data_IF_829500846749
#
_entry.id   IF_829500846749
#
_cell.length_a   1.000
_cell.length_b   1.000
_cell.length_c   1.000
_cell.angle_alpha   90.00
_cell.angle_beta   90.00
_cell.angle_gamma   90.00
#
_symmetry.space_group_name_H-M   'P 1'
#
loop_
_entity.id
_entity.type
_entity.pdbx_description
1 polymer ?
#
# COMPACT_ATOMS: atom_id res chain seq x y z
N UNK A 1 32.66 1.60 -9.63
CA UNK A 1 34.14 1.02 -8.18
C UNK A 1 32.96 1.39 -6.68
N UNK A 2 32.51 3.05 -6.90
CA UNK A 2 31.90 3.53 -5.50
C UNK A 2 30.29 2.80 -4.93
N UNK A 3 29.70 1.41 -6.19
CA UNK A 3 28.97 0.68 -5.98
C UNK A 3 29.38 -0.67 -4.74
N UNK A 4 30.73 -0.94 -5.03
CA UNK A 4 31.48 -2.03 -4.57
C UNK A 4 31.66 -1.71 -2.80
N UNK A 5 32.19 -0.86 -2.90
CA UNK A 5 32.75 -0.16 -1.52
C UNK A 5 31.12 0.21 -0.33
N UNK A 6 29.81 0.67 -1.11
CA UNK A 6 29.03 0.79 -0.40
C UNK A 6 27.89 -0.70 -0.03
N UNK A 7 28.13 -1.66 -1.51
CA UNK A 7 27.95 -3.16 -0.72
C UNK A 7 28.18 -3.55 0.39
N UNK A 8 29.86 -3.07 0.47
CA UNK A 8 30.52 -3.88 1.62
C UNK A 8 30.74 -3.49 2.96
N UNK A 9 30.19 -2.04 2.88
CA UNK A 9 29.90 -1.59 3.87
C UNK A 9 28.51 -2.38 4.37
N UNK A 10 27.28 -1.94 3.80
CA UNK A 10 26.18 -2.35 4.34
C UNK A 10 26.14 -4.10 4.73
N UNK A 11 27.31 -4.78 4.35
CA UNK A 11 27.40 -6.21 4.70
C UNK A 11 27.91 -6.03 5.82
N UNK A 12 28.95 -5.33 6.38
CA UNK A 12 29.60 -5.18 7.46
C UNK A 12 28.92 -4.96 8.13
N UNK A 13 27.68 -3.68 8.10
CA UNK A 13 26.84 -2.78 8.99
C UNK A 13 25.30 -4.38 9.35
N UNK A 14 25.26 -5.21 8.09
CA UNK A 14 24.48 -6.16 8.21
C UNK A 14 25.23 -7.31 9.55
N UNK A 15 26.41 -7.34 9.13
CA UNK A 15 27.30 -8.56 9.88
C UNK A 15 27.01 -7.78 11.88
N UNK A 16 27.47 -6.77 12.21
CA UNK A 16 27.38 -6.07 13.28
C UNK A 16 26.27 -6.11 13.73
N UNK A 17 24.38 -6.54 13.18
CA UNK A 17 23.52 -6.31 13.82
C UNK A 17 23.07 -7.42 14.74
N UNK A 18 23.06 -6.78 15.99
CA UNK A 18 22.66 -7.89 16.97
C UNK A 18 23.79 -8.29 17.65
N UNK A 19 24.72 -7.79 17.85
CA UNK A 19 25.91 -8.23 18.30
C UNK A 19 26.65 -7.17 18.96
N UNK A 20 27.02 -7.05 20.42
CA UNK A 20 28.61 -6.30 20.99
C UNK A 20 29.34 -6.09 19.84
N UNK A 21 30.11 -7.51 19.21
CA UNK A 21 31.20 -7.41 18.74
C UNK A 21 30.84 -8.01 17.46
N UNK A 22 30.57 -6.57 16.45
CA UNK A 22 30.40 -6.99 14.76
C UNK A 22 31.08 -8.31 13.78
N UNK A 23 32.13 -8.39 14.32
CA UNK A 23 32.65 -9.40 13.49
C UNK A 23 32.81 -11.14 14.00
N UNK A 24 32.61 -10.91 15.67
CA UNK A 24 32.11 -12.12 16.72
C UNK A 24 33.38 -12.81 16.95
N UNK A 25 34.33 -12.07 16.61
CA UNK A 25 36.25 -12.18 17.19
C UNK A 25 35.83 -11.97 18.46
N UNK A 26 36.71 -13.29 19.42
CA UNK A 26 36.89 -12.74 20.78
C UNK A 26 38.13 -11.24 20.30
N UNK A 27 38.21 -10.12 20.99
CA UNK A 27 39.20 -9.23 21.53
C UNK A 27 38.97 -8.83 22.49
N UNK A 28 40.07 -8.65 23.02
CA UNK A 28 40.53 -7.48 24.43
C UNK A 28 40.11 -5.75 24.01
N UNK A 29 39.33 -5.52 24.91
CA UNK A 29 38.44 -4.37 24.77
C UNK A 29 39.41 -3.37 26.49
N UNK A 30 39.36 -2.29 26.02
CA UNK A 30 39.81 -1.68 26.99
C UNK A 30 38.22 -1.47 28.24
N UNK A 31 38.50 -1.26 29.41
CA UNK A 31 36.94 -1.29 30.43
C UNK A 31 36.29 -0.11 29.49
N UNK A 32 36.97 1.04 28.73
CA UNK A 32 35.99 2.09 28.80
C UNK A 32 35.79 1.99 27.16
N UNK A 33 36.06 1.22 26.31
CA UNK A 33 35.32 0.98 24.93
C UNK A 33 34.65 -0.53 25.04
N UNK A 34 34.70 -1.40 26.10
CA UNK A 34 33.12 -2.34 26.58
C UNK A 34 32.67 -1.61 26.78
N UNK A 35 32.34 -0.51 27.85
CA UNK A 35 30.80 0.37 28.41
C UNK A 35 30.08 0.84 27.33
N UNK A 36 31.03 1.86 26.59
CA UNK A 36 30.41 2.35 25.80
C UNK A 36 29.70 1.78 24.69
N UNK A 37 30.45 0.26 24.08
CA UNK A 37 29.59 -0.82 22.95
C UNK A 37 28.74 -1.41 24.02
N UNK A 38 28.28 -1.53 25.20
CA UNK A 38 27.21 -1.70 25.76
C UNK A 38 26.39 -0.83 25.81
N UNK A 39 26.35 0.40 26.16
CA UNK A 39 25.68 1.72 26.15
C UNK A 39 24.94 1.68 24.70
N UNK A 40 25.74 1.72 23.87
CA UNK A 40 25.42 1.80 22.42
C UNK A 40 24.39 0.50 21.52
N UNK A 41 24.84 -0.45 22.38
CA UNK A 41 23.93 -1.64 21.83
C UNK A 41 22.72 -1.83 22.58
N UNK A 42 22.35 -1.15 23.96
CA UNK A 42 21.49 -1.29 24.48
C UNK A 42 20.46 0.00 23.93
N UNK A 43 20.77 1.02 23.61
CA UNK A 43 20.33 1.88 23.07
C UNK A 43 19.93 2.06 21.12
N UNK A 44 20.77 1.00 20.83
CA UNK A 44 20.20 0.73 19.58
C UNK A 44 18.94 -0.45 19.28
N UNK A 45 19.18 -1.16 20.44
CA UNK A 45 18.11 -2.27 20.54
C UNK A 45 16.60 -1.56 21.21
N UNK A 46 16.60 -0.17 22.05
CA UNK A 46 15.67 0.78 22.45
C UNK A 46 14.94 1.26 20.70
N UNK A 47 16.26 1.71 20.30
CA UNK A 47 15.76 2.56 19.09
C UNK A 47 14.86 1.39 18.08
N UNK A 48 15.35 0.37 17.74
CA UNK A 48 14.98 -0.53 16.96
C UNK A 48 13.14 -1.26 17.51
N UNK A 49 13.48 -1.67 18.86
CA UNK A 49 11.93 -1.87 19.39
C UNK A 49 11.09 -0.55 19.23
N UNK A 50 10.90 0.75 19.24
CA UNK A 50 10.34 2.16 19.31
C UNK A 50 9.97 1.67 17.46
N UNK A 51 11.41 2.14 16.79
CA UNK A 51 10.61 2.10 15.18
C UNK A 51 10.33 0.56 14.38
N UNK A 52 9.81 -0.68 15.35
CA UNK A 52 9.22 -1.63 14.93
C UNK A 52 7.97 -1.34 15.65
N UNK A 53 7.96 -0.64 16.67
CA UNK A 53 6.45 -0.68 17.33
C UNK A 53 5.42 0.73 16.47
N UNK A 54 6.18 1.65 16.06
CA UNK A 54 5.91 2.62 15.37
C UNK A 54 5.15 2.54 13.68
N UNK A 55 6.16 1.29 13.18
CA UNK A 55 5.86 0.31 11.84
C UNK A 55 4.49 0.21 11.86
N UNK A 56 4.63 -0.72 13.10
CA UNK A 56 3.36 -1.91 12.80
C UNK A 56 1.98 -0.75 13.21
N UNK A 57 2.09 0.13 13.87
CA UNK A 57 1.02 1.54 14.07
C UNK A 57 0.65 1.78 12.38
N UNK A 58 1.56 2.41 12.11
CA UNK A 58 1.44 2.81 10.71
C UNK A 58 1.07 1.92 9.82
N UNK A 59 1.59 0.83 9.81
CA UNK A 59 0.64 -0.34 9.20
C UNK A 59 -0.48 -0.51 9.49
N UNK A 60 -1.00 -0.58 10.60
CA UNK A 60 -1.89 -1.29 11.22
C UNK A 60 -3.51 0.00 10.40
N UNK A 61 -2.95 1.63 11.11
CA UNK A 61 -3.65 2.62 10.21
C UNK A 61 -4.00 2.61 8.90
N UNK A 62 -2.56 2.16 8.27
CA UNK A 62 -3.08 1.94 6.20
C UNK A 62 -4.00 1.05 5.95
N UNK A 63 -3.73 -0.17 6.57
CA UNK A 63 -4.64 -1.22 6.72
C UNK A 63 -6.05 -0.82 7.04
N UNK A 64 -6.80 0.04 7.79
CA UNK A 64 -8.01 0.30 8.05
C UNK A 64 -8.16 1.37 7.16
N UNK A 65 -7.51 2.55 6.94
CA UNK A 65 -7.82 3.20 5.64
C UNK A 65 -8.12 2.47 4.52
N UNK A 66 -7.53 1.79 4.12
CA UNK A 66 -7.40 0.67 2.97
C UNK A 66 -8.48 -0.16 2.38
N UNK A 67 -8.72 -0.52 4.06
CA UNK A 67 -10.20 -1.13 4.13
C UNK A 67 -11.39 -0.44 3.70
N UNK A 68 -11.80 0.53 3.95
CA UNK A 68 -12.99 1.78 4.30
C UNK A 68 -12.70 2.41 2.97
N UNK A 69 -11.75 2.38 2.21
CA UNK A 69 -11.57 3.18 0.86
C UNK A 69 -11.98 1.56 0.04
N UNK A 70 -11.51 0.54 0.01
CA UNK A 70 -11.81 -0.98 -0.59
C UNK A 70 -13.39 -0.63 -0.96
N UNK A 71 -14.20 -0.33 0.87
CA UNK A 71 -15.72 -0.38 0.61
C UNK A 71 -15.99 0.43 0.14
N UNK A 72 -15.66 1.90 0.07
CA UNK A 72 -16.49 2.78 -0.62
C UNK A 72 -16.35 2.26 -1.95
N UNK A 73 -15.00 1.79 -2.68
CA UNK A 73 -14.76 2.06 -4.19
C UNK A 73 -16.22 0.82 -4.56
N UNK A 74 -15.95 -0.27 -3.44
CA UNK A 74 -17.14 -1.53 -4.52
C UNK A 74 -18.69 -0.79 -4.05
N UNK A 75 -19.01 0.08 -3.51
CA UNK A 75 -20.25 1.00 -3.29
C UNK A 75 -20.49 1.92 -4.98
N UNK A 76 -19.66 2.01 -5.07
CA UNK A 76 -19.72 2.91 -5.97
C UNK A 76 -19.40 2.44 -7.07
N UNK A 77 -18.69 0.94 -7.82
CA UNK A 77 -18.77 0.30 -8.58
C UNK A 77 -19.82 -0.22 -8.86
N UNK A 78 -20.49 -0.47 -7.86
CA UNK A 78 -21.97 -0.97 -7.82
C UNK A 78 -22.78 -0.04 -8.34
N UNK A 79 -22.97 1.50 -7.90
CA UNK A 79 -23.74 2.13 -8.40
C UNK A 79 -23.38 2.39 -9.82
N UNK A 80 -22.57 2.79 -9.76
CA UNK A 80 -21.91 2.80 -11.39
C UNK A 80 -22.55 1.69 -12.45
N UNK A 81 -22.76 0.34 -12.13
CA UNK A 81 -23.02 -0.87 -12.82
C UNK A 81 -24.74 -0.52 -12.74
N UNK A 82 -25.18 0.04 -11.90
CA UNK A 82 -26.63 0.47 -12.15
C UNK A 82 -26.93 1.52 -12.78
N UNK A 83 -26.73 2.27 -12.70
CA UNK A 83 -26.29 3.21 -14.06
C UNK A 83 -26.15 3.19 -14.79
N UNK A 84 -25.14 2.01 -15.15
CA UNK A 84 -24.94 1.65 -17.03
C UNK A 84 -26.22 0.78 -17.07
N UNK A 85 -26.62 0.00 -16.65
CA UNK A 85 -27.92 -0.85 -16.62
C UNK A 85 -29.16 -0.55 -16.86
N UNK A 86 -29.33 1.37 -16.55
CA UNK A 86 -30.08 1.79 -16.10
C UNK A 86 -30.79 2.23 -17.92
N UNK A 87 -29.34 3.33 -18.11
CA UNK A 87 -29.22 3.78 -19.55
C UNK A 87 -29.16 2.45 -20.39
N UNK A 88 -28.76 1.62 -20.28
CA UNK A 88 -28.87 0.15 -21.41
C UNK A 88 -30.30 0.05 -21.48
N UNK A 89 -31.18 -0.15 -20.61
CA UNK A 89 -32.43 -0.49 -20.69
C UNK A 89 -33.08 0.71 -21.22
N UNK A 90 -32.87 1.66 -20.72
CA UNK A 90 -33.68 3.33 -21.59
C UNK A 90 -33.39 3.36 -22.98
N UNK A 91 -32.11 2.92 -22.93
CA UNK A 91 -31.54 3.35 -24.74
C UNK A 91 -32.41 1.77 -25.48
N UNK A 92 -32.34 0.60 -25.22
CA UNK A 92 -33.09 -0.40 -25.52
C UNK A 92 -34.53 -0.13 -25.95
N UNK A 93 -35.54 0.21 -24.71
CA UNK A 93 -36.82 1.21 -25.04
C UNK A 93 -37.15 1.65 -26.13
N UNK A 94 -35.89 2.58 -26.16
CA UNK A 94 -36.00 3.78 -27.10
C UNK A 94 -35.73 3.54 -28.33
N UNK A 95 -34.91 1.87 -28.59
CA UNK A 95 -34.50 1.44 -29.73
C UNK A 95 -35.99 0.74 -30.51
N UNK A 96 -36.51 -0.11 -29.49
CA UNK A 96 -37.78 -0.76 -29.77
C UNK A 96 -39.07 0.50 -30.13
N UNK A 97 -39.19 1.47 -29.30
CA UNK A 97 -40.02 2.28 -30.00
C UNK A 97 -39.84 3.00 -31.53
N UNK A 98 -38.44 3.07 -31.65
CA UNK A 98 -37.89 3.97 -32.82
C UNK A 98 -38.19 3.19 -33.64
N UNK A 99 -38.45 1.36 -33.71
CA UNK A 99 -38.47 0.53 -34.84
C UNK A 99 -39.52 0.24 -34.89
N UNK A 100 -40.83 -0.13 -33.74
CA UNK A 100 -42.45 0.59 -33.70
C UNK A 100 -42.82 1.70 -34.67
N UNK A 101 -42.32 2.87 -34.46
CA UNK A 101 -42.70 4.10 -34.98
C UNK A 101 -42.40 4.19 -36.45
N UNK A 102 -41.11 3.40 -36.78
CA UNK A 102 -40.62 3.51 -38.17
C UNK A 102 -41.92 2.12 -38.86
N UNK A 103 -42.14 1.59 -38.58
CA UNK A 103 -42.99 0.44 -38.78
C UNK A 103 -44.39 0.94 -38.81
N UNK A 104 -44.78 1.74 -38.52
CA UNK A 104 -46.36 2.57 -38.26
C UNK A 104 -46.29 3.88 -39.01
N UNK A 105 -44.81 4.37 -39.51
CA UNK A 105 -45.01 5.54 -39.94
C UNK A 105 -44.96 6.55 -39.28
N UNK A 106 -44.75 6.89 -38.16
CA UNK A 106 -45.05 7.53 -37.29
C UNK A 106 -43.74 8.51 -36.85
N UNK A 107 -43.43 9.33 -36.50
CA UNK A 107 -42.14 10.14 -35.96
C UNK A 107 -42.10 10.01 -34.46
N UNK A 108 -40.42 9.96 -34.15
CA UNK A 108 -40.92 10.00 -32.53
C UNK A 108 -40.69 11.04 -32.09
N UNK A 109 -41.38 11.24 -30.80
CA UNK A 109 -41.53 12.31 -30.22
C UNK A 109 -39.96 12.33 -28.98
N UNK A 110 -39.36 11.46 -29.17
CA UNK A 110 -38.30 12.01 -28.00
C UNK A 110 -36.76 11.84 -28.54
N UNK A 111 -35.68 12.19 -28.20
CA UNK A 111 -34.50 11.72 -28.46
C UNK A 111 -33.63 10.89 -27.79
N UNK A 112 -32.51 10.20 -28.44
CA UNK A 112 -32.24 8.81 -27.56
C UNK A 112 -31.53 9.50 -26.18
N UNK A 113 -32.07 8.68 -25.40
CA UNK A 113 -31.42 9.01 -24.05
C UNK A 113 -29.96 8.87 -23.67
#
# INVERSE_FOLDING_TARGET
VRGQLQAQEESHKKAKKGRLVGDGLPRLLSAQDFVTRVADFHQQAQDREKAQKQQKATREDYARELAQWRQLEGERIEENKNVCTRWQELVKAWEEERDAAKREKRGLGWKKP
#
